data_IF_357862256638
#
_entry.id   IF_357862256638
#
_cell.length_a   1.000
_cell.length_b   1.000
_cell.length_c   1.000
_cell.angle_alpha   90.00
_cell.angle_beta   90.00
_cell.angle_gamma   90.00
#
_symmetry.space_group_name_H-M   'P 1'
#
loop_
_entity.id
_entity.type
_entity.pdbx_description
1 polymer ?
#
# COMPACT_ATOMS: atom_id res chain seq x y z
N UNK A 1 5.70 19.07 18.56
CA UNK A 1 6.29 20.53 18.41
C UNK A 1 6.09 21.06 19.66
N UNK A 2 6.81 21.59 20.33
CA UNK A 2 7.26 22.92 21.35
C UNK A 2 6.20 24.17 21.13
N UNK A 3 5.10 24.21 22.29
CA UNK A 3 4.34 25.26 21.80
C UNK A 3 5.19 26.66 21.61
N UNK A 4 6.42 26.88 21.88
CA UNK A 4 7.03 27.71 22.02
C UNK A 4 7.76 28.49 20.78
N UNK A 5 7.89 29.89 20.65
CA UNK A 5 8.39 30.68 19.34
C UNK A 5 9.67 30.16 18.73
N UNK A 6 9.73 29.38 17.28
CA UNK A 6 10.65 29.07 16.69
C UNK A 6 12.41 29.98 17.07
N UNK A 7 13.45 29.96 17.20
CA UNK A 7 14.67 30.48 17.25
C UNK A 7 15.57 29.93 15.94
N UNK A 8 15.57 31.19 15.45
CA UNK A 8 16.00 30.61 13.83
C UNK A 8 17.74 30.38 13.73
N UNK A 9 18.49 30.01 14.96
CA UNK A 9 19.62 29.53 15.49
C UNK A 9 19.79 28.51 15.58
N UNK A 10 18.65 28.06 16.10
CA UNK A 10 18.17 26.47 16.50
C UNK A 10 18.53 25.76 15.66
N UNK A 11 19.53 24.67 15.19
CA UNK A 11 19.55 23.72 14.44
C UNK A 11 18.04 22.62 13.76
N UNK A 12 17.70 22.42 15.48
CA UNK A 12 16.00 21.65 15.68
C UNK A 12 14.65 22.32 14.59
N UNK A 13 14.78 23.52 15.11
CA UNK A 13 13.38 24.83 14.40
C UNK A 13 13.86 24.60 13.21
N UNK A 14 14.96 24.88 12.55
CA UNK A 14 15.52 25.10 10.98
C UNK A 14 15.18 23.12 10.26
N UNK A 15 15.67 22.07 10.91
CA UNK A 15 15.17 21.00 10.45
C UNK A 15 13.62 20.82 10.36
N UNK A 16 13.46 21.80 11.56
CA UNK A 16 11.41 21.07 11.56
C UNK A 16 11.23 22.01 10.69
N UNK A 17 11.30 23.23 10.40
CA UNK A 17 10.57 23.97 9.36
C UNK A 17 10.86 23.43 8.24
N UNK A 18 11.96 22.85 7.43
CA UNK A 18 12.44 21.57 6.40
C UNK A 18 11.24 20.68 5.90
N UNK A 19 11.38 19.63 7.13
CA UNK A 19 10.60 18.77 7.34
C UNK A 19 8.92 19.39 7.25
N UNK A 20 8.75 20.80 7.80
CA UNK A 20 7.38 20.86 7.51
C UNK A 20 6.73 21.39 6.39
N UNK A 21 8.12 21.95 5.58
CA UNK A 21 7.65 22.65 4.09
C UNK A 21 7.62 21.13 3.12
N UNK A 22 8.49 20.24 3.54
CA UNK A 22 8.42 18.95 2.66
C UNK A 22 7.30 18.08 2.61
N UNK A 23 6.71 18.18 4.03
CA UNK A 23 5.27 17.45 4.63
C UNK A 23 4.31 18.10 3.24
N UNK A 24 4.70 19.25 3.41
CA UNK A 24 3.45 20.00 2.58
C UNK A 24 3.43 19.72 1.12
N UNK A 25 4.80 19.76 0.82
CA UNK A 25 5.21 19.62 -0.65
C UNK A 25 4.52 18.21 -1.00
N UNK A 26 4.59 17.17 0.01
CA UNK A 26 4.10 15.79 -0.35
C UNK A 26 2.54 15.69 -0.55
N UNK A 27 1.84 15.94 0.22
CA UNK A 27 0.48 16.61 0.42
C UNK A 27 0.35 16.95 -0.93
N UNK A 28 0.78 18.24 -1.64
CA UNK A 28 0.45 18.64 -2.90
C UNK A 28 0.32 18.25 -4.22
N UNK A 29 2.32 17.30 -3.81
CA UNK A 29 2.46 15.93 -4.86
C UNK A 29 1.60 14.94 -5.22
N UNK A 30 0.79 14.67 -4.28
CA UNK A 30 -0.23 13.53 -4.20
C UNK A 30 -1.10 13.74 -5.44
N UNK A 31 -1.01 14.89 -6.26
CA UNK A 31 -2.57 15.05 -7.37
C UNK A 31 -1.65 15.46 -8.41
N UNK A 32 -1.97 15.35 -9.62
CA UNK A 32 -1.84 15.72 -10.89
C UNK A 32 -1.59 18.00 -10.90
N UNK A 33 -0.18 18.14 -11.11
CA UNK A 33 -0.19 19.53 -10.89
C UNK A 33 -1.49 20.04 -11.85
N UNK A 34 -2.00 19.57 -13.18
CA UNK A 34 -3.26 20.11 -13.51
C UNK A 34 -3.94 20.11 -12.78
N UNK A 35 -4.61 19.53 -12.61
CA UNK A 35 -5.55 19.38 -10.78
C UNK A 35 -5.08 20.49 -10.11
N UNK A 36 -4.17 20.47 -9.61
CA UNK A 36 -4.25 21.79 -8.70
C UNK A 36 -4.02 22.80 -9.10
N UNK A 37 -3.56 23.42 -10.33
CA UNK A 37 -3.45 24.80 -10.92
C UNK A 37 -4.90 24.65 -11.29
N UNK A 38 -5.72 23.64 -12.13
CA UNK A 38 -6.98 24.30 -12.48
C UNK A 38 -8.48 24.16 -11.55
N UNK A 39 -7.46 23.54 -10.20
CA UNK A 39 -8.54 23.90 -9.20
C UNK A 39 -8.51 25.26 -8.66
N UNK A 40 -6.97 25.96 -8.22
CA UNK A 40 -6.59 27.31 -8.36
C UNK A 40 -7.36 28.18 -9.23
N UNK A 41 -7.38 28.28 -10.13
CA UNK A 41 -7.88 28.72 -11.59
C UNK A 41 -9.61 29.16 -11.28
N UNK A 42 -10.20 27.84 -11.03
CA UNK A 42 -11.04 27.62 -10.91
C UNK A 42 -12.02 28.67 -9.41
N UNK A 43 -11.24 28.25 -8.63
CA UNK A 43 -11.31 29.37 -6.92
C UNK A 43 -11.48 30.66 -7.45
N UNK A 44 -10.71 31.14 -8.01
CA UNK A 44 -10.61 32.83 -8.03
C UNK A 44 -11.43 33.25 -9.29
N UNK A 45 -11.84 32.61 -9.92
CA UNK A 45 -12.74 32.73 -11.39
C UNK A 45 -14.12 33.24 -10.41
N UNK A 46 -14.60 31.99 -10.36
CA UNK A 46 -15.47 31.52 -9.31
C UNK A 46 -16.12 32.65 -8.48
N UNK A 47 -15.13 33.34 -7.47
CA UNK A 47 -14.93 34.54 -6.40
C UNK A 47 -15.10 35.66 -7.32
N UNK A 48 -14.10 36.18 -7.96
CA UNK A 48 -14.63 36.73 -8.99
C UNK A 48 -15.78 37.08 -9.65
N UNK A 49 -16.45 36.31 -10.40
CA UNK A 49 -17.47 36.09 -10.92
C UNK A 49 -18.66 36.19 -9.79
N UNK A 50 -18.77 35.82 -8.98
CA UNK A 50 -19.58 35.60 -7.63
C UNK A 50 -19.80 37.06 -7.02
N UNK A 51 -18.63 38.07 -6.78
CA UNK A 51 -18.58 38.79 -5.88
C UNK A 51 -18.51 39.99 -7.19
N UNK A 52 -18.86 40.16 -8.11
CA UNK A 52 -19.42 40.96 -9.42
C UNK A 52 -20.81 40.80 -9.52
N UNK A 53 -21.59 40.45 -9.11
CA UNK A 53 -22.75 40.23 -9.41
C UNK A 53 -23.97 39.46 -8.19
N UNK A 54 -23.14 39.43 -7.04
CA UNK A 54 -23.60 38.83 -5.88
C UNK A 54 -23.30 39.77 -4.60
N UNK A 55 -23.92 40.32 -4.04
CA UNK A 55 -23.78 40.82 -2.27
C UNK A 55 -23.15 39.66 -1.75
N UNK A 56 -21.66 39.19 -1.81
CA UNK A 56 -21.26 38.25 -0.71
C UNK A 56 -20.92 39.19 0.28
N UNK A 57 -20.39 38.78 1.57
CA UNK A 57 -20.02 38.99 2.62
C UNK A 57 -18.21 38.89 2.41
N UNK A 58 -17.85 39.46 2.98
CA UNK A 58 -16.10 39.03 3.14
C UNK A 58 -15.82 38.75 4.55
N UNK A 59 -16.40 37.13 4.43
CA UNK A 59 -15.88 36.01 5.11
C UNK A 59 -16.57 34.43 4.83
N UNK A 60 -16.97 34.50 3.84
CA UNK A 60 -17.26 33.26 3.23
C UNK A 60 -16.72 31.71 2.93
N UNK A 61 -15.37 32.99 3.07
CA UNK A 61 -13.96 32.04 2.71
C UNK A 61 -13.07 31.78 4.20
N UNK A 62 -12.63 30.30 3.75
CA UNK A 62 -11.79 29.98 5.48
C UNK A 62 -11.05 30.89 5.46
N UNK A 63 -10.75 31.50 6.87
CA UNK A 63 -8.97 32.19 6.32
C UNK A 63 -8.05 31.37 7.08
N UNK A 64 -7.32 31.03 6.17
CA UNK A 64 -6.12 30.13 6.01
C UNK A 64 -5.43 29.79 7.00
N UNK A 65 -4.15 30.92 7.69
CA UNK A 65 -4.10 30.85 8.65
C UNK A 65 -4.89 30.22 10.10
N UNK A 66 -4.42 29.53 10.85
CA UNK A 66 -5.33 29.45 12.33
C UNK A 66 -4.79 30.71 13.27
N UNK A 67 -5.71 30.64 14.17
CA UNK A 67 -5.64 31.86 14.93
C UNK A 67 -4.88 30.85 16.49
N UNK A 68 -5.47 29.54 16.72
CA UNK A 68 -4.95 28.30 17.11
C UNK A 68 -3.51 27.83 17.22
N UNK A 69 -2.27 28.28 17.54
CA UNK A 69 -1.21 27.27 17.05
C UNK A 69 -1.41 25.33 17.96
N UNK A 70 -2.12 24.93 16.40
CA UNK A 70 -2.56 23.29 17.15
C UNK A 70 -2.14 22.72 15.74
N UNK A 71 -1.71 21.05 16.15
CA UNK A 71 -1.23 20.23 15.17
C UNK A 71 -2.68 19.65 14.73
N UNK A 72 -3.37 20.14 13.59
CA UNK A 72 -4.70 20.05 12.90
C UNK A 72 -4.71 18.94 11.83
N UNK A 73 -3.84 18.09 11.56
CA UNK A 73 -3.33 17.51 10.11
C UNK A 73 -2.63 16.25 10.29
N UNK A 74 -2.22 16.36 11.60
CA UNK A 74 -1.40 15.23 11.67
C UNK A 74 0.32 15.99 11.42
N UNK A 75 0.98 16.86 11.36
CA UNK A 75 2.22 17.48 11.05
C UNK A 75 2.79 16.84 11.83
N UNK A 76 2.99 16.72 13.24
CA UNK A 76 3.73 16.39 13.90
C UNK A 76 3.97 14.80 13.45
N UNK A 77 3.10 14.28 13.53
CA UNK A 77 3.20 12.93 12.52
C UNK A 77 3.76 12.24 11.27
N UNK A 78 3.77 13.23 10.73
CA UNK A 78 4.21 14.09 9.22
C UNK A 78 6.03 13.90 9.59
N UNK A 79 6.52 14.78 10.24
CA UNK A 79 8.31 14.59 10.85
C UNK A 79 8.01 13.78 10.78
N UNK A 80 7.30 12.45 12.07
CA UNK A 80 8.17 11.44 12.48
C UNK A 80 8.32 10.56 10.86
N UNK A 81 7.46 10.22 10.37
CA UNK A 81 7.26 9.95 9.20
C UNK A 81 8.62 10.08 8.04
N UNK A 82 8.77 11.44 7.86
CA UNK A 82 9.85 11.98 7.01
C UNK A 82 11.17 11.55 8.08
N UNK A 83 11.44 11.81 9.06
CA UNK A 83 12.79 11.65 10.21
C UNK A 83 13.06 10.15 9.72
N UNK A 84 11.63 8.89 9.85
CA UNK A 84 11.82 7.51 9.57
C UNK A 84 12.46 7.32 8.15
N UNK A 85 12.18 8.51 7.35
CA UNK A 85 12.49 7.91 5.93
C UNK A 85 14.15 8.42 5.45
N UNK A 86 14.67 9.04 6.27
CA UNK A 86 16.10 9.28 6.07
C UNK A 86 16.76 8.48 6.81
N UNK A 87 16.47 7.04 7.77
CA UNK A 87 17.05 6.07 7.76
C UNK A 87 17.97 5.63 6.77
N UNK A 88 19.25 4.76 6.74
CA UNK A 88 19.64 3.85 6.10
C UNK A 88 19.03 2.78 5.75
N UNK A 89 18.53 2.00 4.53
CA UNK A 89 17.89 1.17 3.90
C UNK A 89 18.83 0.05 3.81
N UNK A 90 18.44 -1.46 3.72
CA UNK A 90 19.63 -2.43 3.50
C UNK A 90 20.25 -2.92 2.39
N UNK A 91 18.89 -2.43 0.95
CA UNK A 91 19.50 -2.48 -0.85
C UNK A 91 20.05 -1.12 -1.04
N UNK A 92 19.41 -0.23 -0.58
CA UNK A 92 19.32 1.29 -0.86
C UNK A 92 20.00 2.10 0.16
N UNK A 93 20.13 3.18 -0.31
CA UNK A 93 20.77 4.31 0.24
C UNK A 93 19.82 4.77 1.67
N UNK A 94 18.68 4.66 1.57
CA UNK A 94 17.39 5.00 2.53
C UNK A 94 16.33 3.92 2.60
N UNK A 95 15.65 4.10 3.61
CA UNK A 95 14.43 3.10 3.76
C UNK A 95 12.92 3.36 2.73
N UNK A 96 12.71 2.29 2.00
CA UNK A 96 11.84 2.51 1.32
C UNK A 96 10.41 3.28 1.76
N UNK A 97 9.42 3.03 1.04
CA UNK A 97 7.96 4.08 1.42
C UNK A 97 7.25 2.54 2.10
N UNK A 98 7.26 1.46 2.14
CA UNK A 98 6.39 0.46 2.51
C UNK A 98 7.18 0.26 4.22
N UNK A 99 8.52 0.47 4.48
CA UNK A 99 8.88 0.70 5.65
C UNK A 99 8.77 1.96 6.39
N UNK A 100 8.26 2.93 5.58
CA UNK A 100 8.22 4.59 6.21
C UNK A 100 7.37 3.88 6.78
N UNK A 101 6.16 4.19 5.85
CA UNK A 101 4.26 3.98 6.32
C UNK A 101 4.24 3.18 7.81
N UNK A 102 5.03 1.94 8.26
CA UNK A 102 5.34 1.80 9.13
C UNK A 102 4.92 2.65 10.56
N UNK A 103 5.30 3.81 10.23
CA UNK A 103 5.28 5.12 10.91
C UNK A 103 4.09 5.73 11.26
N UNK A 104 3.45 5.40 10.29
CA UNK A 104 1.90 5.97 10.23
C UNK A 104 0.60 4.95 11.17
N UNK A 105 1.53 3.57 10.68
CA UNK A 105 0.69 2.48 11.19
C UNK A 105 0.46 2.20 12.66
N UNK A 106 1.97 2.32 13.20
CA UNK A 106 2.04 2.26 14.60
C UNK A 106 1.45 3.59 15.48
N UNK A 107 1.73 4.64 14.91
CA UNK A 107 0.78 6.01 15.40
C UNK A 107 -0.70 5.46 15.45
N UNK A 108 -0.97 5.20 14.60
CA UNK A 108 -2.26 5.09 14.49
C UNK A 108 -3.35 3.96 15.77
N UNK A 109 -2.20 3.19 15.66
CA UNK A 109 -2.27 1.89 16.32
C UNK A 109 -2.38 2.37 17.96
N UNK A 110 -1.38 3.53 18.17
CA UNK A 110 -1.35 3.61 19.86
C UNK A 110 -2.32 4.95 20.11
N UNK A 111 -3.06 5.60 19.17
CA UNK A 111 -4.04 6.54 19.23
C UNK A 111 -5.10 5.71 19.58
N UNK A 112 -5.47 4.69 18.67
CA UNK A 112 -6.67 3.69 18.98
C UNK A 112 -6.53 2.76 20.59
N UNK A 113 -5.25 2.72 20.74
CA UNK A 113 -5.14 1.93 21.74
C UNK A 113 -5.28 2.93 23.15
N UNK A 114 -5.15 4.34 23.00
CA UNK A 114 -5.24 5.22 23.82
C UNK A 114 -6.52 5.88 24.46
N UNK A 115 -6.45 6.64 25.59
CA UNK A 115 -7.62 7.37 25.95
C UNK A 115 -8.51 8.28 25.13
N UNK A 116 -7.88 8.40 23.91
CA UNK A 116 -8.23 9.25 23.58
C UNK A 116 -9.58 8.51 21.82
N UNK A 117 -9.52 7.34 22.61
CA UNK A 117 -10.08 6.03 21.17
C UNK A 117 -11.47 6.12 22.12
N UNK A 118 -12.03 7.23 20.82
CA UNK A 118 -14.01 7.26 20.85
C UNK A 118 -14.28 6.10 21.11
N UNK A 119 -14.29 5.18 19.87
CA UNK A 119 -15.35 4.30 19.62
C UNK A 119 -16.47 4.44 18.66
N UNK A 120 -16.60 5.70 18.72
CA UNK A 120 -17.81 6.48 18.03
C UNK A 120 -18.02 6.01 16.75
N UNK A 121 -19.73 5.49 16.54
CA UNK A 121 -19.43 5.01 15.09
C UNK A 121 -19.57 6.14 14.29
N UNK A 122 -19.26 6.06 12.90
CA UNK A 122 -19.31 7.09 12.06
C UNK A 122 -20.88 7.30 11.76
N UNK A 123 -21.67 7.97 11.65
CA UNK A 123 -23.19 8.26 11.00
C UNK A 123 -23.32 7.84 9.81
N UNK A 124 -22.39 8.38 9.06
CA UNK A 124 -22.76 8.57 7.42
C UNK A 124 -21.79 7.36 6.93
N UNK A 125 -20.95 6.49 7.68
CA UNK A 125 -19.61 5.73 6.58
C UNK A 125 -20.27 4.88 5.55
N UNK A 126 -19.99 5.15 4.19
CA UNK A 126 -20.41 3.93 3.15
C UNK A 126 -19.91 2.30 3.59
N UNK A 127 -20.53 1.48 3.41
CA UNK A 127 -20.14 -0.10 3.72
C UNK A 127 -19.33 -0.36 3.65
N UNK A 128 -18.02 0.68 3.05
CA UNK A 128 -16.48 -0.25 2.90
C UNK A 128 -15.47 0.62 3.73
N UNK A 129 -16.23 1.76 4.73
CA UNK A 129 -15.74 2.62 5.65
C UNK A 129 -15.19 1.94 6.79
N UNK A 130 -14.49 2.00 7.61
CA UNK A 130 -14.03 1.71 9.28
C UNK A 130 -15.36 2.46 9.82
N UNK A 131 -16.11 1.30 10.45
CA UNK A 131 -17.42 2.24 11.39
C UNK A 131 -16.99 3.22 12.39
N UNK A 132 -15.41 3.59 12.79
CA UNK A 132 -15.68 4.76 14.23
C UNK A 132 -14.84 5.48 13.42
N UNK A 133 -14.88 6.77 14.16
CA UNK A 133 -14.32 7.72 13.89
C UNK A 133 -13.28 8.31 14.59
N UNK A 134 -12.32 7.64 13.94
CA UNK A 134 -10.28 7.73 15.14
C UNK A 134 -10.16 8.90 15.25
N UNK A 135 -9.95 9.41 16.25
CA UNK A 135 -9.13 10.54 16.76
C UNK A 135 -7.78 10.70 16.19
N UNK A 136 -7.37 9.61 15.53
CA UNK A 136 -5.69 9.67 15.23
C UNK A 136 -4.95 10.75 14.03
N UNK A 137 -4.01 11.24 14.43
CA UNK A 137 -4.33 12.14 13.20
C UNK A 137 -3.60 11.24 11.90
N UNK A 138 -3.02 10.48 11.66
CA UNK A 138 -2.99 9.44 10.57
C UNK A 138 -3.95 9.24 9.77
N UNK A 139 -4.71 9.32 10.20
CA UNK A 139 -6.51 9.01 9.32
C UNK A 139 -6.59 10.31 8.86
N UNK A 140 -6.49 11.41 9.15
CA UNK A 140 -7.14 12.78 8.61
C UNK A 140 -6.61 12.84 7.32
N UNK A 141 -7.62 13.22 6.13
CA UNK A 141 -7.61 13.62 4.86
C UNK A 141 -6.54 14.16 3.97
N UNK A 142 -5.57 15.00 5.18
CA UNK A 142 -4.53 15.58 4.82
C UNK A 142 -3.15 14.61 4.75
N UNK A 143 -3.45 14.17 6.03
CA UNK A 143 -2.23 12.74 6.48
C UNK A 143 -2.48 11.71 5.20
N UNK A 144 -3.47 11.41 4.93
CA UNK A 144 -3.71 10.30 3.29
C UNK A 144 -2.91 11.24 2.30
N UNK A 145 -3.28 12.42 1.73
CA UNK A 145 -2.44 12.65 0.62
C UNK A 145 -0.93 13.35 1.16
N UNK A 146 -0.57 13.18 1.71
CA UNK A 146 0.97 13.13 2.35
C UNK A 146 1.64 12.20 2.38
N UNK A 147 0.84 10.87 2.59
CA UNK A 147 1.95 9.53 2.40
C UNK A 147 2.06 8.94 1.44
N UNK A 148 0.70 9.84 0.35
CA UNK A 148 0.35 9.52 -0.64
C UNK A 148 1.64 9.81 -1.73
N UNK A 149 1.69 11.32 -1.34
CA UNK A 149 3.17 12.26 -1.59
C UNK A 149 4.22 11.50 -1.48
N UNK A 150 4.47 11.69 -0.20
CA UNK A 150 5.78 10.03 0.00
C UNK A 150 5.69 9.16 -0.67
N UNK A 151 5.26 8.69 -1.02
CA UNK A 151 5.02 7.29 -1.66
C UNK A 151 5.49 7.52 -3.18
N UNK A 152 5.01 8.80 -3.99
CA UNK A 152 5.47 8.95 -5.21
C UNK A 152 6.20 9.63 -5.40
N UNK A 153 7.27 10.37 -4.38
CA UNK A 153 8.38 11.08 -4.32
C UNK A 153 9.35 9.71 -4.32
N UNK A 154 9.33 8.84 -3.17
CA UNK A 154 10.32 8.00 -3.04
C UNK A 154 10.42 6.81 -4.04
N UNK A 155 9.48 6.67 -4.16
CA UNK A 155 9.19 5.37 -5.38
C UNK A 155 9.20 3.94 -4.33
N UNK A 156 9.77 2.92 -5.61
CA UNK A 156 9.76 1.63 -5.11
C UNK A 156 10.81 0.33 -5.62
N UNK A 157 11.63 0.27 -5.25
CA UNK A 157 12.32 -0.84 -5.70
C UNK A 157 12.09 -2.08 -5.26
N UNK A 158 11.88 -2.95 -5.90
CA UNK A 158 11.32 -4.70 -5.36
C UNK A 158 12.47 -5.32 -5.89
N UNK A 159 12.86 -5.79 -4.85
CA UNK A 159 14.19 -7.26 -5.08
C UNK A 159 13.01 -8.59 -4.78
N UNK A 160 12.50 -9.18 -5.54
CA UNK A 160 11.79 -10.18 -5.75
C UNK A 160 12.80 -11.34 -6.21
N UNK A 161 12.39 -12.56 -4.93
CA UNK A 161 13.31 -13.78 -5.25
C UNK A 161 12.79 -14.19 -6.88
N UNK A 162 13.92 -15.11 -7.57
CA UNK A 162 13.46 -15.21 -8.66
C UNK A 162 12.45 -16.67 -8.16
N UNK A 163 11.34 -16.30 -9.76
CA UNK A 163 10.03 -17.45 -9.01
C UNK A 163 10.93 -18.81 -10.28
N UNK A 164 10.70 -19.82 -8.95
CA UNK A 164 10.47 -21.24 -9.87
C UNK A 164 10.05 -21.24 -10.78
N UNK A 165 10.76 -21.99 -11.71
CA UNK A 165 10.04 -22.04 -12.96
C UNK A 165 9.70 -24.04 -13.06
N UNK A 166 9.06 -23.96 -14.29
CA UNK A 166 8.54 -25.38 -14.20
C UNK A 166 9.45 -26.68 -14.66
N UNK A 167 11.03 -26.07 -15.10
CA UNK A 167 11.79 -26.95 -15.20
C UNK A 167 12.94 -27.03 -14.48
N UNK A 168 12.28 -25.99 -12.91
CA UNK A 168 13.42 -26.46 -11.54
C UNK A 168 12.59 -27.06 -11.26
N UNK A 169 11.08 -27.03 -11.40
CA UNK A 169 10.67 -28.34 -10.54
C UNK A 169 10.79 -29.27 -10.55
N UNK A 170 10.68 -29.92 -11.89
CA UNK A 170 10.88 -30.55 -12.93
C UNK A 170 12.44 -31.05 -12.81
N UNK A 171 13.45 -30.67 -12.18
CA UNK A 171 14.53 -30.90 -12.06
C UNK A 171 14.93 -31.68 -10.69
N UNK A 172 14.34 -30.58 -9.67
CA UNK A 172 13.85 -31.40 -8.74
C UNK A 172 13.37 -32.75 -8.35
N UNK A 173 12.28 -33.15 -9.27
CA UNK A 173 11.17 -34.05 -9.07
C UNK A 173 12.28 -35.36 -9.35
N UNK A 174 13.32 -35.05 -10.40
CA UNK A 174 14.48 -35.82 -10.93
C UNK A 174 15.89 -36.31 -9.78
N UNK A 175 15.95 -35.16 -9.10
CA UNK A 175 16.74 -35.10 -8.10
C UNK A 175 15.99 -35.98 -6.80
N UNK A 176 15.14 -35.73 -6.45
CA UNK A 176 14.23 -36.53 -5.10
C UNK A 176 13.93 -38.37 -5.44
N UNK A 177 13.79 -37.96 -6.73
CA UNK A 177 13.66 -39.59 -7.08
C UNK A 177 14.60 -40.36 -7.19
N UNK A 178 15.63 -39.59 -7.82
CA UNK A 178 17.39 -40.55 -7.52
C UNK A 178 17.47 -40.87 -6.82
N UNK A 179 17.22 -39.87 -5.30
CA UNK A 179 18.00 -39.74 -3.85
C UNK A 179 16.56 -40.82 -3.30
N UNK A 180 15.31 -40.72 -3.59
CA UNK A 180 14.24 -41.60 -2.51
C UNK A 180 14.67 -43.45 -3.15
N UNK A 181 15.08 -43.44 -4.64
CA UNK A 181 15.14 -44.57 -4.91
C UNK A 181 16.81 -45.50 -4.27
N UNK A 182 17.67 -44.65 -3.93
CA UNK A 182 18.93 -44.79 -2.99
C UNK A 182 18.63 -45.24 -1.60
N UNK A 183 18.05 -44.16 -1.07
CA UNK A 183 17.56 -44.00 0.21
C UNK A 183 17.19 -45.77 0.63
N UNK A 184 17.58 -46.22 1.59
CA UNK A 184 17.38 -47.16 2.69
C UNK A 184 16.48 -47.53 3.36
N UNK A 185 16.59 -46.25 3.72
CA UNK A 185 15.58 -45.80 5.37
C UNK A 185 14.44 -45.11 4.84
N UNK A 186 13.23 -45.88 5.38
CA UNK A 186 12.17 -45.74 5.18
C UNK A 186 11.36 -44.40 5.68
N UNK A 187 12.02 -44.21 6.93
CA UNK A 187 11.62 -42.28 7.25
C UNK A 187 12.32 -41.44 6.49
N UNK A 188 12.77 -41.89 6.02
CA UNK A 188 13.59 -40.42 4.56
C UNK A 188 13.56 -40.46 3.62
N UNK A 189 12.80 -41.91 3.12
CA UNK A 189 12.04 -41.55 2.19
C UNK A 189 10.73 -41.03 2.44
N UNK A 190 9.93 -41.13 3.11
CA UNK A 190 8.54 -40.29 3.07
C UNK A 190 8.92 -38.87 3.92
N UNK A 191 9.95 -38.18 4.16
CA UNK A 191 10.29 -36.83 4.04
C UNK A 191 11.07 -36.47 2.44
N UNK A 192 11.43 -37.31 1.92
CA UNK A 192 11.64 -36.64 0.33
C UNK A 192 10.18 -36.98 -0.06
N UNK A 193 9.03 -37.74 -0.07
CA UNK A 193 7.85 -38.20 -0.68
C UNK A 193 7.20 -36.74 0.19
N UNK A 194 6.86 -36.06 1.29
CA UNK A 194 6.13 -35.21 1.52
C UNK A 194 6.87 -33.78 1.01
N UNK A 195 8.01 -33.57 1.16
CA UNK A 195 8.92 -32.36 0.18
C UNK A 195 8.85 -32.42 -1.14
N UNK A 196 8.41 -33.41 -1.73
CA UNK A 196 7.90 -33.27 -3.48
C UNK A 196 6.49 -33.18 -3.25
N UNK A 197 5.55 -33.61 -2.45
CA UNK A 197 4.25 -33.45 -2.47
C UNK A 197 4.04 -31.71 -2.34
N UNK A 198 4.75 -31.58 -1.39
CA UNK A 198 4.38 -29.99 -0.78
C UNK A 198 4.94 -29.02 -2.19
N UNK A 199 6.00 -29.18 -3.21
CA UNK A 199 6.25 -28.60 -3.52
C UNK A 199 5.50 -28.53 -5.29
N UNK A 200 5.28 -29.94 -5.36
CA UNK A 200 4.56 -30.19 -6.69
C UNK A 200 2.92 -29.37 -6.32
N UNK A 201 2.50 -29.78 -5.23
CA UNK A 201 0.71 -29.22 -4.58
C UNK A 201 1.07 -27.79 -5.11
N UNK A 202 2.41 -27.02 -4.46
CA UNK A 202 2.44 -25.35 -3.87
C UNK A 202 2.13 -24.67 -5.04
N UNK A 203 3.40 -25.25 -6.12
CA UNK A 203 3.61 -25.05 -7.56
C UNK A 203 1.81 -24.95 -8.66
N UNK A 204 1.51 -26.33 -8.18
CA UNK A 204 0.56 -26.62 -9.24
C UNK A 204 -0.83 -26.42 -9.21
N UNK A 205 -0.70 -25.51 -8.02
CA UNK A 205 -2.27 -25.21 -7.36
C UNK A 205 -2.03 -23.74 -7.08
N UNK A 206 -0.95 -23.10 -6.93
CA UNK A 206 -0.73 -21.82 -6.45
C UNK A 206 -0.72 -21.58 -5.05
N UNK A 207 -0.82 -22.53 -4.17
CA UNK A 207 -0.85 -22.24 -3.04
C UNK A 207 -0.12 -21.55 -1.89
N UNK A 208 -0.58 -20.56 -1.04
CA UNK A 208 0.79 -20.36 -0.30
C UNK A 208 1.09 -21.18 0.78
N UNK A 209 2.38 -21.49 1.14
CA UNK A 209 3.04 -22.63 2.33
C UNK A 209 2.26 -22.81 3.06
N UNK A 210 1.31 -22.05 4.17
CA UNK A 210 0.53 -22.39 5.27
C UNK A 210 -0.68 -22.90 4.86
N UNK A 211 -1.20 -22.83 3.18
CA UNK A 211 -2.55 -23.33 2.83
C UNK A 211 -1.95 -24.98 2.28
N UNK A 212 -0.92 -25.36 1.60
CA UNK A 212 -0.38 -26.64 1.39
C UNK A 212 -0.92 -27.67 2.19
N UNK A 213 -0.56 -27.63 3.53
CA UNK A 213 -0.74 -28.32 4.39
C UNK A 213 -2.21 -28.34 4.95
N UNK A 214 -3.50 -27.75 4.99
CA UNK A 214 -4.67 -27.27 4.45
C UNK A 214 -5.50 -28.62 3.56
N UNK A 215 -4.76 -28.58 2.43
CA UNK A 215 -5.23 -28.91 1.19
C UNK A 215 -6.18 -30.55 1.63
N UNK A 216 -7.57 -30.13 1.26
CA UNK A 216 -8.69 -31.73 1.11
C UNK A 216 -8.07 -32.54 -0.09
N UNK A 217 -7.39 -33.43 0.10
CA UNK A 217 -7.59 -34.26 -1.09
C UNK A 217 -8.53 -34.73 -1.73
N UNK A 218 -9.56 -35.09 -0.68
CA UNK A 218 -11.08 -34.92 -1.38
C UNK A 218 -12.01 -34.24 -1.85
N UNK A 219 -11.86 -33.06 -1.29
CA UNK A 219 -11.92 -31.84 -2.12
C UNK A 219 -11.17 -31.59 -3.56
N UNK A 220 -10.21 -31.83 -3.56
CA UNK A 220 -9.59 -31.56 -4.78
C UNK A 220 -10.66 -32.79 -5.95
N UNK A 221 -10.06 -34.38 -5.52
CA UNK A 221 -10.74 -35.06 -6.24
C UNK A 221 -12.16 -34.92 -6.76
N UNK A 222 -13.21 -34.10 -5.50
CA UNK A 222 -14.80 -33.49 -6.34
C UNK A 222 -14.42 -33.02 -7.08
N UNK A 223 -13.41 -31.81 -7.16
CA UNK A 223 -13.87 -30.13 -7.85
C UNK A 223 -12.83 -31.06 -9.53
N UNK A 224 -12.36 -32.19 -9.39
CA UNK A 224 -11.36 -32.45 -10.65
C UNK A 224 -12.52 -33.25 -11.29
N UNK A 225 -13.23 -34.31 -10.73
CA UNK A 225 -14.59 -35.20 -11.55
C UNK A 225 -15.20 -33.84 -12.31
N UNK A 226 -15.55 -32.95 -11.22
CA UNK A 226 -16.65 -31.72 -12.04
C UNK A 226 -15.61 -30.94 -13.71
N UNK A 227 -14.47 -30.91 -13.57
CA UNK A 227 -13.83 -29.85 -14.32
C UNK A 227 -13.39 -30.68 -15.05
N UNK A 228 -12.27 -32.38 -14.65
CA UNK A 228 -12.00 -33.06 -15.94
C UNK A 228 -12.90 -33.65 -17.08
N UNK A 229 -14.51 -33.42 -17.22
CA UNK A 229 -15.57 -33.80 -17.94
C UNK A 229 -15.41 -32.14 -18.49
N UNK A 230 -15.58 -32.14 -19.99
CA UNK A 230 -15.35 -31.01 -20.83
C UNK A 230 -17.36 -31.29 -20.51
N UNK A 231 -17.80 -30.37 -19.77
CA UNK A 231 -19.33 -30.33 -20.29
C UNK A 231 -18.69 -28.73 -21.48
N UNK A 232 -19.17 -28.70 -22.55
CA UNK A 232 -19.28 -27.83 -23.47
C UNK A 232 -19.87 -26.04 -22.78
N UNK A 233 -20.41 -26.63 -21.67
CA UNK A 233 -20.94 -25.11 -21.26
C UNK A 233 -20.10 -24.13 -20.24
N UNK A 234 -19.49 -24.56 -19.96
CA UNK A 234 -18.66 -23.83 -19.05
C UNK A 234 -17.03 -23.14 -19.49
N UNK A 235 -16.81 -22.72 -20.73
CA UNK A 235 -15.89 -22.11 -21.81
C UNK A 235 -15.97 -20.47 -20.83
N UNK A 236 -15.74 -20.20 -19.55
CA UNK A 236 -15.57 -19.10 -19.46
C UNK A 236 -13.76 -18.92 -19.93
N UNK A 237 -13.61 -17.68 -20.96
CA UNK A 237 -13.11 -17.51 -22.10
C UNK A 237 -11.78 -17.31 -21.21
N UNK A 238 -10.69 -18.09 -21.23
CA UNK A 238 -9.58 -17.36 -21.80
C UNK A 238 -9.32 -16.18 -22.72
N UNK A 239 -9.23 -14.87 -22.95
CA UNK A 239 -9.15 -13.99 -24.06
C UNK A 239 -7.63 -14.51 -24.20
N UNK A 240 -7.39 -15.06 -25.47
CA UNK A 240 -6.28 -14.82 -25.66
C UNK A 240 -5.47 -13.98 -26.39
N UNK A 241 -4.16 -13.30 -25.65
CA UNK A 241 -3.59 -12.77 -25.56
C UNK A 241 -3.19 -12.23 -27.09
N UNK A 242 -3.61 -11.40 -28.12
CA UNK A 242 -3.43 -11.13 -29.02
C UNK A 242 -1.90 -10.75 -29.19
N UNK A 243 -1.45 -11.66 -29.95
CA UNK A 243 -0.15 -11.31 -30.13
C UNK A 243 -0.34 -9.75 -31.21
N UNK A 244 0.42 -8.36 -31.33
CA UNK A 244 0.38 -7.33 -31.97
C UNK A 244 1.31 -7.78 -32.98
N UNK A 245 1.19 -7.80 -34.02
CA UNK A 245 1.83 -8.53 -35.41
C UNK A 245 1.49 -7.86 -36.51
N UNK A 246 1.69 -6.68 -37.41
CA UNK A 246 1.58 -6.90 -39.08
C UNK A 246 0.68 -5.84 -39.60
N UNK A 247 1.45 -4.73 -39.62
CA UNK A 247 1.57 -4.17 -41.22
C UNK A 247 0.62 -3.77 -42.24
N UNK A 248 0.20 -2.64 -42.40
CA UNK A 248 -0.48 -1.75 -43.03
C UNK A 248 0.30 -1.59 -43.91
N UNK A 249 0.45 -1.79 -45.38
CA UNK A 249 0.71 -1.57 -46.58
C UNK A 249 -0.76 -1.17 -47.02
N UNK A 250 -1.21 -0.15 -47.33
CA UNK A 250 -1.55 0.24 -49.17
C UNK A 250 -2.01 1.91 -48.81
#
# INVERSE_FOLDING_TARGET
MTLRNPVVSDPKDAMTLITIRRASLDALWAREPGTVQGNLSRAVRDHREAAAVCSLERGELPYLPSPELKDRVGMTSAVYVLQASRRAGQYVRNVQYETVRKSATWIGNMYEAGAAYTGAPTTDAPPTAEPFESASPTRRKWFARFLRGVKLRMGQVRYQNEPLTSEMVLALDQLITFEWHRTTDDRERERLEELMCYVLIGFGASLRGEEVPLLSLRGMLYFWKETARPNEDHLVGYEECGTIGERETD
#
